data_IF_308125933588
#
_entry.id   IF_308125933588
#
_cell.length_a   1.000
_cell.length_b   1.000
_cell.length_c   1.000
_cell.angle_alpha   90.00
_cell.angle_beta   90.00
_cell.angle_gamma   90.00
#
_symmetry.space_group_name_H-M   'P 1'
#
loop_
_entity.id
_entity.type
_entity.pdbx_description
1 polymer ?
#
# COMPACT_ATOMS: atom_id res chain seq x y z
N UNK A 1 -24.97 -49.37 15.66
CA UNK A 1 -24.89 -48.09 14.56
C UNK A 1 -24.66 -46.98 15.09
N UNK A 2 -23.17 -46.29 14.78
CA UNK A 2 -23.09 -45.19 15.54
C UNK A 2 -23.56 -44.00 14.44
N UNK A 3 -24.31 -43.51 13.95
CA UNK A 3 -24.84 -41.93 13.62
C UNK A 3 -24.08 -40.74 14.44
N UNK A 4 -23.11 -40.22 13.50
CA UNK A 4 -22.66 -38.73 14.32
C UNK A 4 -23.88 -37.46 13.87
N UNK A 5 -23.90 -36.75 14.43
CA UNK A 5 -24.74 -36.20 14.25
C UNK A 5 -24.41 -34.96 13.09
N UNK A 6 -25.24 -34.69 12.30
CA UNK A 6 -25.22 -33.55 11.08
C UNK A 6 -24.51 -32.16 11.35
N UNK A 7 -23.02 -32.54 11.35
CA UNK A 7 -22.03 -31.16 11.83
C UNK A 7 -22.98 -29.77 10.58
N UNK A 8 -23.93 -28.80 11.55
CA UNK A 8 -24.11 -27.78 11.38
C UNK A 8 -23.08 -26.79 10.58
N UNK A 9 -22.67 -26.66 9.78
CA UNK A 9 -21.63 -25.70 8.97
C UNK A 9 -22.34 -24.18 8.84
N UNK A 10 -21.98 -23.87 10.05
CA UNK A 10 -22.35 -22.52 10.46
C UNK A 10 -21.39 -21.48 9.34
N UNK A 11 -22.28 -21.11 8.75
CA UNK A 11 -22.42 -20.09 7.01
C UNK A 11 -20.92 -19.45 7.40
N UNK A 12 -20.05 -19.77 6.80
CA UNK A 12 -18.81 -18.10 6.80
C UNK A 12 -19.74 -16.78 6.18
N UNK A 13 -19.15 -15.77 7.09
CA UNK A 13 -19.30 -14.58 7.20
C UNK A 13 -19.79 -14.02 5.66
N UNK A 14 -20.95 -13.31 5.64
CA UNK A 14 -20.92 -12.63 3.49
C UNK A 14 -20.05 -11.41 3.35
N UNK A 15 -19.15 -11.15 2.60
CA UNK A 15 -18.11 -10.57 2.73
C UNK A 15 -18.35 -9.61 1.10
N UNK A 16 -18.75 -9.18 0.87
CA UNK A 16 -18.28 -7.77 -0.40
C UNK A 16 -17.70 -7.13 -0.52
N UNK A 17 -16.91 -7.23 -1.60
CA UNK A 17 -15.88 -6.84 -2.38
C UNK A 17 -15.64 -5.34 -2.92
N UNK A 18 -15.06 -4.15 -2.57
CA UNK A 18 -15.26 -3.02 -3.39
C UNK A 18 -13.27 -2.83 -3.90
N UNK A 19 -12.80 -2.80 -5.40
CA UNK A 19 -12.01 -2.23 -5.39
C UNK A 19 -12.01 -1.24 -6.27
N UNK A 20 -11.00 -0.65 -6.06
CA UNK A 20 -10.59 0.84 -6.86
C UNK A 20 -9.37 0.35 -7.62
N UNK A 21 -9.70 0.20 -9.08
CA UNK A 21 -8.98 -0.43 -10.43
C UNK A 21 -8.01 0.80 -10.90
N UNK A 22 -8.77 2.05 -10.21
CA UNK A 22 -7.70 3.09 -11.05
C UNK A 22 -6.58 3.07 -9.66
N UNK A 23 -6.47 2.56 -8.49
CA UNK A 23 -5.61 2.94 -7.75
C UNK A 23 -4.57 1.41 -7.55
N UNK A 24 -5.11 0.32 -8.36
CA UNK A 24 -4.72 -1.09 -8.18
C UNK A 24 -4.43 -2.12 -9.26
N UNK A 25 -3.61 -2.26 -9.47
CA UNK A 25 -3.30 -3.13 -10.87
C UNK A 25 -4.06 -3.96 -10.65
N UNK A 26 -4.58 -4.65 -11.79
CA UNK A 26 -5.23 -5.97 -12.36
C UNK A 26 -4.21 -7.32 -12.20
N UNK A 27 -3.05 -7.31 -11.86
CA UNK A 27 -2.53 -7.85 -11.56
C UNK A 27 -2.56 -8.59 -9.72
N UNK A 28 -3.16 -7.83 -8.80
CA UNK A 28 -3.59 -8.41 -7.91
C UNK A 28 -4.87 -8.88 -7.84
N UNK A 29 -5.99 -9.29 -8.69
CA UNK A 29 -6.95 -9.36 -8.40
C UNK A 29 -6.92 -10.88 -8.60
N UNK A 30 -6.21 -12.06 -8.40
CA UNK A 30 -6.26 -13.08 -7.78
C UNK A 30 -5.65 -12.95 -6.44
N UNK A 31 -4.68 -12.29 -6.18
CA UNK A 31 -4.59 -11.89 -4.72
C UNK A 31 -5.66 -11.48 -3.77
N UNK A 32 -6.20 -10.74 -4.02
CA UNK A 32 -7.43 -9.96 -3.70
C UNK A 32 -8.44 -10.76 -3.67
N UNK A 33 -8.77 -11.92 -4.54
CA UNK A 33 -10.11 -13.13 -4.48
C UNK A 33 -9.44 -14.11 -3.02
N UNK A 34 -7.99 -14.38 -3.14
CA UNK A 34 -7.71 -15.29 -2.39
C UNK A 34 -7.68 -14.88 -0.67
N UNK A 35 -7.78 -13.29 -0.42
CA UNK A 35 -7.98 -12.29 0.72
C UNK A 35 -9.30 -12.50 0.94
N UNK A 36 -10.11 -12.53 -0.37
CA UNK A 36 -11.68 -12.09 -0.05
C UNK A 36 -11.97 -13.54 0.79
N UNK A 37 -11.87 -14.75 0.49
CA UNK A 37 -12.04 -16.15 0.66
C UNK A 37 -11.24 -16.29 1.92
N UNK A 38 -10.20 -15.59 2.36
CA UNK A 38 -9.68 -15.73 3.88
C UNK A 38 -10.48 -15.50 4.77
N UNK A 39 -10.79 -14.14 4.51
CA UNK A 39 -11.73 -13.35 5.59
C UNK A 39 -13.66 -13.82 5.88
N UNK A 40 -13.99 -14.23 4.85
CA UNK A 40 -15.44 -14.47 4.50
C UNK A 40 -15.70 -15.58 3.31
N UNK A 41 -16.75 -15.44 2.96
CA UNK A 41 -17.69 -16.19 1.32
C UNK A 41 -18.02 -14.70 1.04
N UNK A 42 -17.06 -14.43 -0.46
CA UNK A 42 -17.52 -13.62 -0.60
C UNK A 42 -18.52 -13.67 -1.66
N UNK A 43 -19.81 -12.62 -1.82
CA UNK A 43 -21.07 -12.35 -2.12
C UNK A 43 -20.94 -11.61 -3.18
N UNK A 44 -20.23 -10.10 -3.19
CA UNK A 44 -20.09 -9.39 -4.34
C UNK A 44 -18.80 -9.29 -4.31
N UNK A 45 -17.99 -9.19 -5.31
CA UNK A 45 -17.23 -8.99 -6.29
C UNK A 45 -16.98 -7.77 -7.14
N UNK A 46 -16.85 -6.18 -6.87
CA UNK A 46 -16.44 -5.50 -8.08
C UNK A 46 -14.92 -4.57 -8.48
N UNK A 47 -14.92 -4.61 -9.23
CA UNK A 47 -14.17 -3.24 -9.58
C UNK A 47 -14.34 -1.72 -10.14
N UNK A 48 -13.60 -0.86 -10.03
CA UNK A 48 -14.43 0.34 -10.10
C UNK A 48 -13.60 0.65 -10.69
N UNK A 49 -13.61 1.31 -12.38
CA UNK A 49 -13.09 2.68 -12.75
C UNK A 49 -12.81 2.90 -13.92
N UNK A 50 -12.29 3.84 -14.89
CA UNK A 50 -12.46 4.20 -16.62
C UNK A 50 -12.02 3.02 -16.96
N UNK A 51 -13.15 2.15 -18.09
CA UNK A 51 -12.91 1.13 -19.08
C UNK A 51 -11.93 1.51 -20.16
N UNK A 52 -11.85 2.99 -20.61
CA UNK A 52 -11.20 3.22 -21.64
C UNK A 52 -9.42 3.20 -21.41
N UNK A 53 -9.43 2.88 -19.61
CA UNK A 53 -7.83 3.12 -19.47
C UNK A 53 -7.56 1.79 -18.79
N UNK A 54 -8.52 1.00 -18.14
CA UNK A 54 -8.48 -0.11 -17.06
C UNK A 54 -8.99 -1.00 -18.56
N UNK A 55 -8.51 -1.67 -19.66
CA UNK A 55 -9.79 -2.64 -20.10
C UNK A 55 -9.00 -4.29 -20.53
N UNK A 56 -7.98 -4.19 -18.92
CA UNK A 56 -7.94 -5.37 -18.29
C UNK A 56 -8.61 -5.90 -17.52
N UNK A 57 -8.80 -5.31 -16.59
CA UNK A 57 -9.97 -5.78 -15.18
C UNK A 57 -11.39 -6.15 -15.52
N UNK A 58 -12.03 -5.39 -16.75
CA UNK A 58 -13.31 -5.96 -17.55
C UNK A 58 -12.94 -7.73 -17.51
N UNK A 59 -12.31 -8.15 -18.14
CA UNK A 59 -11.33 -9.66 -18.31
C UNK A 59 -11.75 -10.48 -17.35
N UNK A 60 -10.98 -9.83 -15.99
CA UNK A 60 -10.94 -10.44 -14.46
C UNK A 60 -12.32 -11.23 -14.11
N UNK A 61 -11.60 -13.15 -14.36
CA UNK A 61 -12.96 -13.73 -13.86
C UNK A 61 -13.62 -13.64 -12.42
N UNK A 62 -14.90 -13.75 -12.03
CA UNK A 62 -15.31 -13.28 -10.90
C UNK A 62 -15.26 -11.78 -10.31
N UNK A 63 -14.39 -11.06 -10.87
CA UNK A 63 -15.29 -9.37 -10.83
C UNK A 63 -16.12 -9.10 -11.72
N UNK A 64 -16.89 -8.45 -11.09
CA UNK A 64 -17.66 -7.29 -12.26
C UNK A 64 -17.04 -6.35 -11.90
N UNK A 65 -17.60 -5.74 -13.70
CA UNK A 65 -16.63 -4.09 -13.46
C UNK A 65 -17.55 -3.07 -13.93
N UNK A 66 -16.91 -2.18 -13.23
CA UNK A 66 -17.61 -0.87 -13.22
C UNK A 66 -17.68 0.10 -13.56
N UNK A 67 -18.22 0.46 -14.96
CA UNK A 67 -17.50 1.43 -15.43
C UNK A 67 -17.83 3.19 -15.11
N UNK A 68 -16.82 3.99 -14.37
CA UNK A 68 -17.26 5.02 -13.49
C UNK A 68 -17.51 6.28 -14.58
N UNK A 69 -17.14 6.03 -15.63
CA UNK A 69 -17.14 7.52 -16.66
C UNK A 69 -16.06 7.74 -16.85
N UNK A 70 -15.74 9.22 -16.95
CA UNK A 70 -15.04 10.56 -16.91
C UNK A 70 -15.25 11.14 -15.96
N UNK A 71 -14.48 11.65 -14.33
CA UNK A 71 -14.66 12.57 -13.48
C UNK A 71 -13.85 12.11 -12.49
N UNK A 72 -13.14 13.00 -11.66
CA UNK A 72 -12.01 12.79 -10.95
C UNK A 72 -12.34 12.01 -9.90
N UNK A 73 -13.86 12.08 -9.38
CA UNK A 73 -13.81 11.50 -8.07
C UNK A 73 -15.08 10.22 -8.20
N UNK A 74 -15.60 10.13 -9.78
CA UNK A 74 -16.71 9.18 -10.68
C UNK A 74 -16.10 7.32 -9.31
N UNK A 75 -15.16 7.33 -9.15
CA UNK A 75 -14.97 6.00 -9.52
C UNK A 75 -14.81 5.98 -7.07
N UNK A 76 -14.51 6.77 -7.10
CA UNK A 76 -15.06 6.80 -5.54
C UNK A 76 -16.33 7.05 -4.71
N UNK A 77 -16.86 8.09 -5.80
CA UNK A 77 -18.67 7.73 -5.60
C UNK A 77 -19.32 7.07 -5.61
N UNK A 78 -18.94 6.52 -6.95
CA UNK A 78 -19.77 4.65 -7.09
C UNK A 78 -19.61 3.17 -6.17
N UNK A 79 -18.28 3.45 -5.45
CA UNK A 79 -17.45 2.73 -4.40
C UNK A 79 -18.38 2.88 -3.53
N UNK A 80 -18.55 4.51 -3.13
CA UNK A 80 -19.20 4.68 -1.47
C UNK A 80 -20.32 4.45 -1.94
N UNK A 81 -21.59 4.48 -2.75
CA UNK A 81 -22.67 4.23 -3.21
C UNK A 81 -22.97 2.63 -2.77
N UNK A 82 -22.11 2.22 -3.66
CA UNK A 82 -22.65 0.41 -3.67
C UNK A 82 -22.01 0.06 -2.63
N UNK A 83 -21.01 0.42 -1.76
CA UNK A 83 -20.96 0.06 -0.08
C UNK A 83 -21.79 0.51 0.96
N UNK A 84 -22.51 1.19 1.04
CA UNK A 84 -23.43 1.66 1.47
C UNK A 84 -24.87 1.17 1.42
N UNK A 85 -25.09 0.98 -0.12
CA UNK A 85 -26.08 0.40 -0.23
C UNK A 85 -26.07 -1.48 0.48
N UNK A 86 -24.83 -2.01 0.41
CA UNK A 86 -24.48 -2.81 0.80
C UNK A 86 -24.42 -3.00 2.40
N UNK A 87 -24.27 -2.51 2.87
CA UNK A 87 -24.18 -1.78 4.23
C UNK A 87 -25.66 -2.02 5.24
N UNK A 88 -26.63 -1.45 4.24
CA UNK A 88 -27.91 -0.97 4.69
C UNK A 88 -28.84 -2.16 4.25
N UNK A 89 -28.68 -2.99 3.36
CA UNK A 89 -29.30 -4.58 3.18
C UNK A 89 -29.51 -5.52 3.53
N UNK A 90 -28.74 -5.32 5.04
CA UNK A 90 -28.70 -6.73 6.11
C UNK A 90 -28.44 -7.95 5.68
N UNK A 91 -27.63 -7.78 4.45
CA UNK A 91 -26.71 -9.15 3.73
C UNK A 91 -25.19 -9.48 4.34
N UNK A 92 -24.91 -8.49 4.56
CA UNK A 92 -23.31 -7.82 4.76
C UNK A 92 -22.93 -8.02 6.02
N UNK A 93 -21.68 -8.90 6.45
CA UNK A 93 -21.52 -9.06 7.46
C UNK A 93 -19.83 -8.19 7.45
N UNK A 94 -19.09 -8.27 6.56
CA UNK A 94 -18.04 -7.77 6.46
C UNK A 94 -17.61 -7.23 4.76
N UNK A 95 -16.94 -6.02 4.85
CA UNK A 95 -16.71 -5.15 3.74
C UNK A 95 -15.24 -5.39 3.56
N UNK A 96 -14.56 -5.18 2.42
CA UNK A 96 -13.14 -5.55 1.80
C UNK A 96 -13.21 -4.10 0.82
N UNK A 97 -12.59 -3.32 1.65
CA UNK A 97 -12.19 -2.48 0.65
C UNK A 97 -10.94 -1.69 0.07
N UNK A 98 -10.52 -2.62 -1.19
CA UNK A 98 -9.55 -2.51 -1.57
C UNK A 98 -8.82 -1.03 -2.87
N UNK A 99 -8.16 0.01 -1.66
CA UNK A 99 -7.30 0.83 -2.65
C UNK A 99 -6.46 1.69 -1.09
N UNK A 100 -5.38 2.01 -1.92
CA UNK A 100 -4.45 2.60 -1.56
C UNK A 100 -4.97 4.44 -1.40
N UNK A 101 -6.18 4.88 -1.59
CA UNK A 101 -6.55 6.16 -1.65
C UNK A 101 -6.95 6.65 0.31
N UNK A 102 -6.52 7.72 0.79
CA UNK A 102 -7.06 8.10 1.87
C UNK A 102 -8.30 8.43 1.77
N UNK A 103 -9.32 8.93 1.13
CA UNK A 103 -10.22 9.44 1.38
C UNK A 103 -11.43 8.46 1.35
N UNK A 104 -11.01 7.02 1.67
CA UNK A 104 -12.31 6.09 2.03
C UNK A 104 -12.67 6.13 3.27
N UNK A 105 -11.65 7.20 4.25
CA UNK A 105 -11.01 6.56 6.08
C UNK A 105 -12.58 7.00 6.30
N UNK A 106 -13.53 7.87 5.68
CA UNK A 106 -14.63 8.26 6.19
C UNK A 106 -16.16 6.84 6.06
N UNK A 107 -15.65 6.27 4.55
CA UNK A 107 -16.59 5.56 4.34
C UNK A 107 -16.71 4.34 5.48
N UNK A 108 -15.23 3.65 5.40
CA UNK A 108 -14.58 2.83 6.64
C UNK A 108 -15.13 3.11 7.64
N UNK A 109 -15.20 4.42 8.00
CA UNK A 109 -15.90 4.69 9.51
C UNK A 109 -17.27 4.86 9.74
N UNK A 110 -17.96 4.76 8.53
CA UNK A 110 -19.19 4.76 8.92
C UNK A 110 -20.04 3.33 8.83
N UNK A 111 -19.33 2.77 7.80
CA UNK A 111 -19.57 1.13 7.46
C UNK A 111 -18.83 0.36 9.07
N UNK A 112 -18.26 0.45 9.70
CA UNK A 112 -18.09 0.37 11.06
C UNK A 112 -18.91 0.98 11.79
N UNK A 113 -19.60 2.06 11.62
CA UNK A 113 -20.60 2.69 12.80
C UNK A 113 -21.49 1.54 12.35
N UNK A 114 -22.04 1.11 11.20
CA UNK A 114 -23.39 -0.13 11.12
C UNK A 114 -23.22 -1.39 11.80
N UNK A 115 -21.83 -1.80 12.35
CA UNK A 115 -21.52 -2.87 12.68
C UNK A 115 -20.83 -3.64 11.89
N UNK A 116 -20.48 -3.33 10.43
CA UNK A 116 -19.73 -4.57 9.64
C UNK A 116 -18.53 -4.60 10.28
N UNK A 117 -17.72 -5.61 9.92
CA UNK A 117 -15.92 -5.37 9.65
C UNK A 117 -15.29 -5.27 8.21
N UNK A 118 -14.65 -4.23 8.87
CA UNK A 118 -14.52 -3.24 7.32
C UNK A 118 -12.98 -3.97 7.41
N UNK A 119 -12.54 -4.42 6.40
CA UNK A 119 -11.23 -5.16 6.00
C UNK A 119 -10.60 -3.98 4.86
N UNK A 120 -9.52 -3.31 5.19
CA UNK A 120 -8.76 -2.53 4.20
C UNK A 120 -7.80 -3.32 3.74
N UNK A 121 -7.43 -3.20 2.28
CA UNK A 121 -6.05 -3.95 1.87
C UNK A 121 -5.75 -2.87 0.58
N UNK A 122 -4.94 -2.49 1.11
CA UNK A 122 -4.04 -1.53 -0.19
C UNK A 122 -1.79 -2.04 -0.42
N UNK A 123 -1.13 -0.88 -0.92
CA UNK A 123 0.00 -1.24 -0.96
C UNK A 123 0.71 -1.23 0.10
N UNK A 124 1.64 -0.84 0.50
CA UNK A 124 2.33 -1.17 1.82
C UNK A 124 2.59 0.81 1.86
N UNK A 125 2.65 1.36 1.25
CA UNK A 125 2.67 3.04 1.18
C UNK A 125 1.31 3.58 1.52
N UNK A 126 -0.06 2.99 1.75
CA UNK A 126 -1.03 3.40 2.09
C UNK A 126 -1.55 4.16 3.58
N UNK A 127 -1.87 5.19 3.38
CA UNK A 127 -1.72 5.82 4.85
C UNK A 127 -2.29 5.17 6.24
N UNK A 128 -1.66 5.65 7.14
CA UNK A 128 -1.67 5.25 8.20
C UNK A 128 -3.28 5.67 8.77
N UNK A 129 -3.62 6.71 8.33
CA UNK A 129 -5.17 7.06 8.97
C UNK A 129 -6.36 6.09 7.96
N UNK A 130 -6.29 5.74 6.88
CA UNK A 130 -7.21 4.90 6.66
C UNK A 130 -7.01 3.24 6.96
N UNK A 131 -5.70 2.77 7.16
CA UNK A 131 -4.94 1.80 8.28
C UNK A 131 -5.95 1.52 9.28
N UNK A 132 -5.25 2.57 10.42
CA UNK A 132 -6.22 2.89 11.70
C UNK A 132 -7.93 2.37 11.63
N UNK A 133 -8.74 3.18 10.68
CA UNK A 133 -9.79 3.11 10.50
C UNK A 133 -10.62 1.57 10.31
N UNK A 134 -9.61 0.79 9.74
CA UNK A 134 -10.20 -0.45 9.53
C UNK A 134 -9.91 -1.48 10.36
N UNK A 135 -10.91 -2.55 10.72
CA UNK A 135 -11.12 -3.37 11.76
C UNK A 135 -9.60 -4.00 11.46
N UNK A 136 -9.28 -4.30 10.25
CA UNK A 136 -8.35 -5.64 9.52
C UNK A 136 -7.68 -4.54 8.42
N UNK A 137 -6.47 -4.56 8.31
CA UNK A 137 -5.73 -3.99 7.05
C UNK A 137 -4.57 -5.00 6.34
N UNK A 138 -4.88 -5.36 4.98
CA UNK A 138 -3.90 -6.34 4.14
C UNK A 138 -3.57 -5.74 3.82
N UNK A 139 -1.96 -5.77 3.48
CA UNK A 139 -0.95 -5.35 2.52
C UNK A 139 -0.90 -6.34 1.16
N UNK A 140 -1.20 -5.60 0.39
CA UNK A 140 -1.08 -5.98 -1.54
C UNK A 140 0.76 -6.12 -1.34
N UNK A 141 1.12 -7.35 -1.74
CA UNK A 141 2.17 -7.29 -2.02
C UNK A 141 2.58 -6.97 -3.37
N UNK A 142 3.96 -6.11 -3.52
CA UNK A 142 4.20 -5.48 -4.49
C UNK A 142 4.85 -6.39 -5.65
N UNK A 143 3.91 -5.89 -6.74
CA UNK A 143 4.20 -6.28 -7.93
C UNK A 143 5.69 -7.02 -8.60
N UNK A 144 6.85 -6.63 -7.18
CA UNK A 144 7.68 -6.23 -7.79
C UNK A 144 8.97 -7.37 -7.20
N UNK A 145 7.96 -8.00 -6.34
CA UNK A 145 8.58 -9.35 -5.57
C UNK A 145 8.28 -10.35 -5.36
N UNK A 146 8.86 -12.07 -5.85
CA UNK A 146 8.48 -13.16 -5.99
C UNK A 146 8.27 -13.13 -4.43
N UNK A 147 6.91 -14.13 -4.08
CA UNK A 147 6.69 -15.31 -3.35
C UNK A 147 7.91 -15.20 -2.27
N UNK A 148 6.81 -15.34 -1.10
CA UNK A 148 7.57 -15.77 0.06
C UNK A 148 6.49 -16.14 0.88
N UNK A 149 6.45 -17.17 1.47
CA UNK A 149 5.30 -18.08 2.03
C UNK A 149 5.50 -17.60 3.70
N UNK A 150 4.85 -17.90 4.90
CA UNK A 150 4.73 -16.77 5.79
C UNK A 150 5.86 -17.37 7.31
N UNK A 151 5.77 -16.34 8.00
CA UNK A 151 6.34 -16.96 9.49
C UNK A 151 6.11 -15.87 9.91
N UNK A 152 5.59 -15.93 11.42
CA UNK A 152 4.85 -14.84 12.18
C UNK A 152 5.79 -13.58 13.31
N UNK A 153 4.94 -12.97 13.82
CA UNK A 153 4.90 -11.63 15.06
C UNK A 153 5.88 -11.93 15.66
N UNK A 154 6.88 -10.71 15.63
CA UNK A 154 6.95 -9.69 16.89
C UNK A 154 8.58 -9.28 17.11
N UNK A 155 8.42 -8.51 17.22
CA UNK A 155 9.61 -7.04 18.16
C UNK A 155 10.81 -7.10 17.22
N UNK A 156 10.84 -5.64 17.41
CA UNK A 156 11.70 -4.34 18.08
C UNK A 156 12.94 -4.01 17.00
N UNK A 157 12.74 -2.86 16.53
CA UNK A 157 13.87 -2.18 16.24
C UNK A 157 15.61 -2.54 16.12
N UNK A 158 15.44 -3.10 14.87
CA UNK A 158 17.24 -2.52 14.42
C UNK A 158 16.67 -1.89 12.64
N UNK A 159 17.08 -1.25 12.75
CA UNK A 159 17.18 -0.04 11.44
C UNK A 159 17.77 -1.03 10.34
N UNK A 160 17.49 -2.03 9.74
CA UNK A 160 17.50 -2.97 8.24
C UNK A 160 17.62 -1.63 7.14
N UNK A 161 18.68 -1.14 6.97
CA UNK A 161 19.14 -0.14 6.00
C UNK A 161 18.32 -0.34 4.66
N UNK A 162 17.34 0.77 4.59
CA UNK A 162 16.50 0.30 3.02
C UNK A 162 17.10 0.67 2.07
N UNK A 163 16.53 0.04 1.01
CA UNK A 163 17.29 -0.25 -0.17
C UNK A 163 17.54 1.03 -1.04
N UNK A 164 16.89 1.93 -0.58
CA UNK A 164 16.85 3.53 -0.80
C UNK A 164 18.30 4.17 -0.56
N UNK A 165 18.52 3.66 1.28
CA UNK A 165 19.49 4.19 1.64
C UNK A 165 21.09 3.61 1.20
N UNK A 166 21.25 2.62 0.40
CA UNK A 166 22.38 1.50 0.05
C UNK A 166 22.71 2.63 -1.12
N UNK A 167 21.27 3.02 -1.60
CA UNK A 167 21.63 3.26 -2.98
C UNK A 167 22.34 4.77 -2.90
N UNK A 168 21.48 5.47 -1.87
CA UNK A 168 21.90 7.22 -1.97
C UNK A 168 23.33 7.04 -1.50
N UNK A 169 24.25 6.22 -0.43
CA UNK A 169 25.59 5.42 -0.10
C UNK A 169 25.99 5.27 -0.97
N UNK A 170 25.90 4.23 -2.05
CA UNK A 170 26.70 3.75 -3.27
C UNK A 170 26.73 5.76 -4.13
N UNK A 171 25.99 6.21 -4.27
CA UNK A 171 25.80 7.65 -5.08
C UNK A 171 27.23 8.68 -4.45
N UNK A 172 26.82 8.77 -3.07
CA UNK A 172 27.94 9.30 -2.39
C UNK A 172 28.79 9.04 -2.64
N UNK A 173 29.24 7.53 -2.41
CA UNK A 173 31.12 7.22 -2.52
C UNK A 173 31.26 7.41 -3.87
N UNK A 174 30.37 7.12 -4.84
CA UNK A 174 31.20 7.03 -6.27
C UNK A 174 31.70 8.79 -6.36
N UNK A 175 31.10 9.57 -5.91
CA UNK A 175 30.53 10.99 -6.71
C UNK A 175 31.47 12.40 -5.37
N UNK A 176 31.98 11.59 -4.16
CA UNK A 176 32.91 12.45 -2.99
C UNK A 176 33.74 11.51 -2.57
N UNK A 177 34.45 11.28 -3.43
CA UNK A 177 35.96 10.38 -2.41
C UNK A 177 36.61 10.67 -1.55
N UNK A 178 36.47 12.20 -1.19
CA UNK A 178 37.28 13.28 0.12
C UNK A 178 36.09 13.04 1.02
N UNK A 179 34.95 12.23 1.05
CA UNK A 179 33.96 12.52 2.02
C UNK A 179 33.55 13.75 2.47
N UNK A 180 33.38 15.08 1.61
CA UNK A 180 33.05 16.05 1.64
C UNK A 180 31.36 16.17 1.19
N UNK A 181 30.82 14.92 0.88
CA UNK A 181 29.54 15.25 0.16
C UNK A 181 29.32 15.45 -1.06
N UNK A 182 27.79 15.48 -1.40
CA UNK A 182 27.32 15.52 -2.85
C UNK A 182 26.28 16.89 -2.17
N UNK A 183 26.21 17.67 -3.45
CA UNK A 183 25.06 19.00 -3.21
C UNK A 183 23.51 17.93 -3.36
N UNK A 184 22.53 18.17 -2.62
CA UNK A 184 21.67 17.79 -2.74
C UNK A 184 20.80 17.98 -4.04
N UNK A 185 20.94 18.93 -4.61
CA UNK A 185 20.99 18.97 -6.24
C UNK A 185 21.55 17.78 -6.94
N UNK A 186 22.70 17.56 -6.64
CA UNK A 186 23.24 16.49 -7.50
C UNK A 186 22.65 15.03 -7.04
N UNK A 187 22.60 15.09 -5.78
CA UNK A 187 22.14 13.86 -5.65
C UNK A 187 20.39 13.79 -6.11
N UNK A 188 20.06 14.87 -6.26
CA UNK A 188 18.28 14.58 -7.32
C UNK A 188 19.07 14.07 -8.06
N UNK A 189 19.57 14.60 -9.21
CA UNK A 189 20.07 14.39 -10.29
C UNK A 189 20.13 12.40 -10.76
N UNK A 190 21.61 12.39 -9.80
CA UNK A 190 22.20 11.41 -10.44
C UNK A 190 21.31 9.92 -9.66
N UNK A 191 20.52 10.06 -8.58
CA UNK A 191 19.72 9.14 -8.21
C UNK A 191 18.28 9.16 -9.19
N UNK A 192 18.13 10.11 -10.47
CA UNK A 192 17.09 10.05 -11.43
C UNK A 192 18.25 9.14 -12.83
N UNK A 193 19.21 9.58 -12.52
CA UNK A 193 20.03 9.16 -14.07
C UNK A 193 20.07 8.14 -13.84
N UNK A 194 20.81 7.29 -12.53
CA UNK A 194 21.56 6.19 -12.17
C UNK A 194 20.26 4.79 -12.15
N UNK A 195 19.40 5.43 -11.42
CA UNK A 195 18.06 4.93 -10.70
C UNK A 195 16.74 4.72 -10.91
N UNK A 196 16.61 5.90 -12.27
CA UNK A 196 15.44 5.91 -12.38
C UNK A 196 14.53 6.59 -11.43
N UNK A 197 14.88 7.50 -10.19
CA UNK A 197 14.49 7.60 -9.13
C UNK A 197 14.43 8.72 -8.49
N UNK A 198 12.85 9.20 -8.68
CA UNK A 198 12.92 10.76 -8.54
C UNK A 198 12.24 10.67 -6.73
N UNK A 199 12.32 11.82 -6.31
CA UNK A 199 12.21 11.64 -4.78
C UNK A 199 10.97 12.26 -4.72
N UNK A 200 10.21 12.80 -5.96
CA UNK A 200 9.04 13.07 -6.01
C UNK A 200 7.39 11.76 -6.12
N UNK A 201 7.91 10.64 -6.09
CA UNK A 201 7.17 9.80 -5.96
C UNK A 201 7.40 8.90 -4.78
N UNK A 202 7.89 9.57 -3.70
CA UNK A 202 8.41 9.52 -2.12
C UNK A 202 7.64 10.40 -1.27
N UNK A 203 6.79 9.93 -0.10
CA UNK A 203 5.66 10.36 0.63
C UNK A 203 6.71 12.16 0.93
N UNK A 204 7.86 12.60 1.23
CA UNK A 204 8.66 13.35 1.37
C UNK A 204 9.12 14.26 0.53
N UNK A 205 8.21 13.86 -0.97
CA UNK A 205 8.98 14.99 -2.27
C UNK A 205 9.99 15.79 -2.68
N UNK A 206 10.49 15.78 -1.56
CA UNK A 206 12.18 16.24 -1.88
C UNK A 206 13.19 15.83 -0.92
N UNK A 207 14.26 15.78 -1.35
CA UNK A 207 15.40 15.27 -1.00
C UNK A 207 15.62 15.55 0.39
N UNK A 208 15.48 16.87 0.77
CA UNK A 208 16.21 17.62 2.08
C UNK A 208 15.10 16.74 2.96
N UNK A 209 13.88 16.69 2.88
CA UNK A 209 13.03 15.76 3.71
C UNK A 209 12.73 14.90 4.14
N UNK A 210 13.46 13.90 3.43
CA UNK A 210 13.70 12.60 3.23
C UNK A 210 14.97 12.09 4.29
N UNK A 211 15.95 13.03 3.67
CA UNK A 211 17.36 13.39 4.50
C UNK A 211 16.99 13.55 5.83
N UNK A 212 16.59 14.50 6.36
CA UNK A 212 16.27 15.48 6.91
C UNK A 212 15.37 14.31 8.77
N UNK A 213 14.49 13.80 7.93
CA UNK A 213 14.09 12.52 8.83
C UNK A 213 14.82 11.29 9.05
N UNK A 214 16.09 11.01 8.64
CA UNK A 214 16.82 10.24 9.14
C UNK A 214 18.66 10.57 9.33
N UNK A 215 18.42 11.41 10.70
CA UNK A 215 19.37 12.38 11.61
C UNK A 215 20.44 11.24 11.92
N UNK A 216 19.92 9.51 11.69
CA UNK A 216 21.39 9.08 12.73
C UNK A 216 22.02 8.59 10.82
N UNK A 217 21.81 8.27 9.88
CA UNK A 217 22.39 8.17 8.50
C UNK A 217 22.80 9.68 7.96
N UNK A 218 22.53 10.36 8.18
CA UNK A 218 22.95 11.13 7.24
C UNK A 218 23.34 12.72 7.97
N UNK A 219 24.30 13.61 7.66
CA UNK A 219 24.58 14.50 7.78
C UNK A 219 24.17 15.97 6.76
N UNK A 220 23.51 16.82 7.35
CA UNK A 220 22.61 18.02 6.04
C UNK A 220 23.41 19.29 6.96
N UNK A 221 23.42 20.36 5.53
CA UNK A 221 24.09 21.52 5.50
C UNK A 221 22.70 22.47 6.16
N UNK A 222 22.97 23.52 6.84
CA UNK A 222 21.95 24.60 6.37
C UNK A 222 21.05 24.61 4.61
N UNK A 223 20.33 25.46 4.83
CA UNK A 223 18.98 25.47 3.92
C UNK A 223 20.07 26.93 3.48
N UNK A 224 20.27 26.33 1.41
CA UNK A 224 20.96 27.12 0.71
C UNK A 224 21.06 26.50 -0.44
N UNK A 225 21.63 27.33 -1.80
CA UNK A 225 21.83 26.27 -2.77
C UNK A 225 23.02 25.52 -2.79
N UNK A 226 23.99 25.58 -2.04
CA UNK A 226 25.18 25.21 -2.20
C UNK A 226 25.27 23.77 -0.73
N UNK A 227 23.97 23.68 -0.46
CA UNK A 227 23.75 22.65 1.32
C UNK A 227 23.82 20.94 0.11
N UNK A 228 24.82 20.38 1.22
CA UNK A 228 25.47 19.44 0.94
C UNK A 228 24.97 18.36 1.88
N UNK A 229 24.82 17.05 1.25
CA UNK A 229 24.57 15.71 2.42
C UNK A 229 25.68 14.74 2.62
N UNK A 230 26.25 14.65 3.65
CA UNK A 230 26.78 13.42 3.47
C UNK A 230 26.56 11.90 4.58
N UNK A 231 26.42 11.35 4.01
CA UNK A 231 26.60 9.99 4.87
C UNK A 231 27.21 9.83 6.20
N UNK A 232 26.76 9.09 7.37
CA UNK A 232 27.40 8.79 8.59
C UNK A 232 27.55 7.69 8.23
N UNK A 233 29.44 7.04 8.16
CA UNK A 233 29.91 6.08 7.90
C UNK A 233 29.49 4.78 9.07
N UNK A 234 29.69 5.56 10.35
CA UNK A 234 29.19 4.69 11.47
C UNK A 234 27.43 3.77 11.39
N UNK A 235 26.58 4.24 10.64
CA UNK A 235 25.60 3.95 10.34
C UNK A 235 25.87 2.80 9.49
N UNK A 236 26.49 2.44 8.70
CA UNK A 236 26.81 1.55 7.90
C UNK A 236 27.35 0.90 7.75
N UNK A 237 28.25 0.89 9.29
CA UNK A 237 29.06 -0.49 9.31
C UNK A 237 28.27 -1.14 9.86
N UNK A 238 27.97 -2.80 8.91
CA UNK A 238 27.76 -4.29 9.56
C UNK A 238 28.63 -4.38 10.27
N UNK A 239 28.11 -4.32 12.00
CA UNK A 239 28.78 -5.04 12.80
C UNK A 239 30.03 -6.38 12.35
N UNK A 240 30.92 -6.51 12.97
CA UNK A 240 31.53 -8.01 12.15
C UNK A 240 30.86 -9.13 12.95
N UNK A 241 31.21 -10.03 12.07
CA UNK A 241 30.17 -11.31 12.24
C UNK A 241 30.40 -11.79 13.32
#
# INVERSE_FOLDING_TARGET
MSTLPPTRLTPAPRLSVFVDAENIPVTHAQTILDLAHRHGAPDLLRAYGNVGLLPDWDKVAGFQFIHSGSGKNATDMLICVDAMERALSDHCAAVLLVSSDQDFTHLATRLRGYGLTVIGAGEAKTSERFRAVCSIFEVLPNSHTEQAKPIPKVRQEHVALSEIDKRICAVIKTNSPDTNGILISHLSSRMHHVFGMQISTYPEKNWRSFLEKRPTLYALDPKGPNAKVRYKPEAFRTAPA
#
